data_IF_043141364433
#
_entry.id   IF_043141364433
#
_cell.length_a   1.000
_cell.length_b   1.000
_cell.length_c   1.000
_cell.angle_alpha   90.00
_cell.angle_beta   90.00
_cell.angle_gamma   90.00
#
_symmetry.space_group_name_H-M   'P 1'
#
loop_
_entity.id
_entity.type
_entity.pdbx_description
1 polymer ?
#
# COMPACT_ATOMS: atom_id res chain seq x y z
N UNK A 1 -21.08 -5.41 2.99
CA UNK A 1 -20.21 -4.53 2.14
C UNK A 1 -19.12 -5.32 2.97
N UNK A 2 -17.90 -5.84 2.31
CA UNK A 2 -16.96 -6.26 3.05
C UNK A 2 -16.06 -5.56 2.79
N UNK A 3 -15.09 -4.75 4.01
CA UNK A 3 -13.68 -3.64 4.19
C UNK A 3 -12.77 -4.93 3.65
N UNK A 4 -12.67 -3.71 2.29
CA UNK A 4 -11.22 -4.26 1.49
C UNK A 4 -9.70 -3.86 2.80
N UNK A 5 -9.18 -5.26 3.01
CA UNK A 5 -8.28 -5.03 3.25
C UNK A 5 -7.32 -4.24 2.85
N UNK A 6 -6.65 -2.97 3.81
CA UNK A 6 -5.60 -2.71 2.61
C UNK A 6 -4.38 -3.55 3.15
N UNK A 7 -3.85 -3.46 2.08
CA UNK A 7 -2.22 -3.83 1.53
C UNK A 7 -1.73 -2.75 0.69
N UNK A 8 0.10 -3.29 1.83
CA UNK A 8 1.20 -2.26 1.12
C UNK A 8 1.60 -2.33 -0.08
N UNK A 9 1.60 -3.48 -0.80
CA UNK A 9 2.03 -3.92 -1.68
C UNK A 9 1.17 -3.11 -3.47
N UNK A 10 -0.32 -3.43 -2.93
CA UNK A 10 -0.94 -3.04 -3.35
C UNK A 10 -2.02 -1.57 -3.76
N UNK A 11 -1.83 -1.10 -2.74
CA UNK A 11 -2.33 0.53 -1.97
C UNK A 11 -1.14 1.24 -2.10
N UNK A 12 -0.24 1.06 -2.29
CA UNK A 12 1.24 2.10 -1.99
C UNK A 12 0.94 2.98 -2.98
N UNK A 13 0.52 3.12 -3.67
CA UNK A 13 0.86 4.28 -4.79
C UNK A 13 -0.30 5.06 -4.61
N UNK A 14 -1.04 4.74 -4.22
CA UNK A 14 -2.91 5.48 -3.88
C UNK A 14 -2.15 6.27 -2.57
N UNK A 15 -2.09 5.73 -1.67
CA UNK A 15 -1.34 6.49 -0.36
C UNK A 15 -0.64 7.36 -0.38
N UNK A 16 1.17 7.12 -1.34
CA UNK A 16 1.94 7.94 -1.58
C UNK A 16 1.54 8.85 -2.56
N UNK A 17 0.23 8.81 -3.47
CA UNK A 17 0.15 10.04 -4.74
C UNK A 17 -0.59 10.76 -3.60
N UNK A 18 -1.47 9.87 -2.57
CA UNK A 18 -2.48 11.24 -1.32
C UNK A 18 -1.31 11.74 -0.63
N UNK A 19 -0.27 11.36 0.27
CA UNK A 19 0.49 12.05 1.06
C UNK A 19 1.06 13.00 0.47
N UNK A 20 1.68 13.02 -0.69
CA UNK A 20 2.16 13.59 -1.75
C UNK A 20 1.72 14.96 -1.96
N UNK A 21 0.46 15.33 -2.17
CA UNK A 21 -0.68 16.76 -2.31
C UNK A 21 -0.54 17.31 -0.92
N UNK A 22 -0.43 16.46 0.17
CA UNK A 22 -0.59 17.17 1.68
C UNK A 22 1.37 17.82 2.05
N UNK A 23 1.82 17.28 0.88
CA UNK A 23 3.52 17.78 1.00
C UNK A 23 3.39 19.22 0.54
N UNK A 24 4.27 20.25 1.33
CA UNK A 24 4.56 21.40 1.68
C UNK A 24 5.81 21.70 0.12
N UNK A 25 5.54 22.60 -0.42
CA UNK A 25 7.02 23.04 -1.67
C UNK A 25 8.23 22.50 -0.98
N UNK A 26 9.15 21.83 -1.84
CA UNK A 26 10.16 20.87 -1.00
C UNK A 26 10.04 20.43 0.12
N UNK A 27 8.69 20.21 0.63
CA UNK A 27 8.95 19.02 1.71
C UNK A 27 9.06 17.52 1.46
N UNK A 28 9.49 16.72 2.16
CA UNK A 28 9.34 15.36 1.61
C UNK A 28 8.81 14.49 3.36
N UNK A 29 8.74 13.20 2.99
CA UNK A 29 7.76 12.18 3.82
C UNK A 29 8.77 11.12 3.66
N UNK A 30 8.64 10.19 4.75
CA UNK A 30 9.40 8.90 5.12
C UNK A 30 8.54 8.08 5.13
N UNK A 31 8.62 6.91 3.82
CA UNK A 31 7.55 5.89 4.05
C UNK A 31 8.65 4.44 4.47
N UNK A 32 8.32 3.77 5.51
CA UNK A 32 8.85 2.42 5.76
C UNK A 32 7.66 1.36 5.91
N UNK A 33 7.92 0.71 5.29
CA UNK A 33 7.27 -1.40 5.54
C UNK A 33 8.17 -2.12 6.24
N UNK A 34 7.55 -3.28 6.72
CA UNK A 34 8.55 -4.58 6.99
C UNK A 34 7.51 -5.65 5.97
N UNK A 35 7.30 -5.38 4.81
CA UNK A 35 7.13 -6.53 3.86
C UNK A 35 8.72 -6.39 3.03
N UNK A 36 8.73 -7.79 3.41
CA UNK A 36 10.13 -8.45 2.98
C UNK A 36 10.32 -8.33 1.29
N UNK A 37 9.08 -8.73 0.68
CA UNK A 37 9.47 -9.10 -0.86
C UNK A 37 8.79 -7.28 -1.58
N UNK A 38 8.70 -6.00 -0.74
CA UNK A 38 7.91 -5.00 -1.11
C UNK A 38 8.85 -4.39 -2.13
N UNK A 39 8.08 -4.29 -3.53
CA UNK A 39 8.36 -3.54 -4.27
C UNK A 39 7.85 -2.21 -5.07
N UNK A 40 8.32 -0.96 -4.63
CA UNK A 40 7.87 0.44 -5.25
C UNK A 40 7.75 0.09 -6.76
N UNK A 41 6.41 0.75 -7.32
CA UNK A 41 6.28 0.60 -8.54
C UNK A 41 6.35 2.37 -8.78
N UNK A 42 7.54 1.86 -8.81
CA UNK A 42 8.10 3.69 -9.40
C UNK A 42 7.67 4.02 -10.58
N UNK A 43 7.63 3.61 -11.13
CA UNK A 43 6.84 4.25 -12.68
C UNK A 43 5.09 4.94 -12.15
N UNK A 44 4.46 3.91 -11.43
CA UNK A 44 3.20 4.32 -11.26
C UNK A 44 3.65 5.63 -10.53
N UNK A 45 3.93 5.82 -9.63
CA UNK A 45 4.41 6.79 -8.71
C UNK A 45 5.12 7.95 -9.22
N UNK A 46 5.80 7.94 -10.39
CA UNK A 46 6.30 8.78 -11.32
C UNK A 46 4.94 9.37 -12.00
N UNK A 47 4.08 9.21 -12.51
CA UNK A 47 3.23 9.55 -13.37
C UNK A 47 2.19 10.38 -12.27
N UNK A 48 2.34 9.65 -10.94
CA UNK A 48 1.57 11.26 -9.95
C UNK A 48 2.48 11.85 -9.48
N UNK A 49 3.93 12.17 -9.96
CA UNK A 49 4.83 13.24 -9.63
C UNK A 49 5.39 12.58 -8.07
N UNK A 50 5.32 11.52 -8.28
CA UNK A 50 5.56 11.33 -6.74
C UNK A 50 7.38 10.47 -7.50
N UNK A 51 8.47 10.68 -6.24
CA UNK A 51 9.75 9.95 -6.40
C UNK A 51 10.06 9.41 -5.25
N UNK A 52 10.77 8.14 -5.71
CA UNK A 52 10.96 7.66 -3.72
C UNK A 52 12.62 7.26 -3.78
N UNK A 53 13.42 7.85 -3.17
CA UNK A 53 14.88 7.88 -2.74
C UNK A 53 14.55 6.46 -1.31
N UNK A 54 15.12 5.48 -2.34
CA UNK A 54 15.95 4.25 -0.97
C UNK A 54 16.55 5.06 -0.23
N UNK A 55 16.73 4.87 1.35
CA UNK A 55 17.53 5.40 2.62
C UNK A 55 17.34 3.99 3.34
N UNK A 56 16.94 2.93 2.78
CA UNK A 56 16.94 1.40 3.63
C UNK A 56 18.22 1.04 4.38
N UNK A 57 19.41 0.87 3.67
CA UNK A 57 20.99 0.71 4.05
C UNK A 57 21.13 1.93 5.37
N UNK A 58 20.37 3.32 5.38
CA UNK A 58 20.97 4.22 6.56
C UNK A 58 20.39 3.68 7.56
N UNK A 59 18.96 3.22 7.51
CA UNK A 59 17.90 2.95 8.61
C UNK A 59 18.39 2.19 9.74
N UNK A 60 18.80 0.96 8.46
CA UNK A 60 19.76 -0.17 8.93
C UNK A 60 20.18 -0.30 10.78
N UNK A 61 19.84 -0.49 12.00
CA UNK A 61 20.50 -0.75 13.01
C UNK A 61 21.50 -1.29 12.79
N UNK A 62 22.68 -1.25 13.28
CA UNK A 62 24.24 -1.75 13.49
C UNK A 62 23.61 -3.87 13.87
N UNK A 63 22.70 -3.91 14.68
CA UNK A 63 22.56 -5.26 15.27
C UNK A 63 21.73 -5.73 14.48
N UNK A 64 21.34 -5.21 13.39
CA UNK A 64 20.14 -6.20 12.03
C UNK A 64 20.98 -6.05 11.13
N UNK A 65 22.51 -5.76 10.94
CA UNK A 65 23.19 -5.78 9.94
C UNK A 65 23.53 -7.02 8.85
N UNK A 66 23.19 -8.23 9.66
CA UNK A 66 23.38 -9.43 9.30
C UNK A 66 21.60 -9.88 8.67
N UNK A 67 20.66 -8.78 8.83
CA UNK A 67 19.29 -9.26 7.88
C UNK A 67 19.24 -8.11 7.51
N UNK A 68 19.27 -7.40 6.44
CA UNK A 68 19.59 -6.03 5.44
C UNK A 68 17.62 -6.53 4.81
N UNK A 69 17.02 -7.36 5.26
CA UNK A 69 15.54 -7.64 4.85
C UNK A 69 14.57 -7.01 6.25
N UNK A 70 15.23 -6.12 6.79
CA UNK A 70 13.94 -6.50 8.71
C UNK A 70 12.96 -5.40 7.67
N UNK A 71 13.35 -4.51 7.12
CA UNK A 71 11.97 -3.04 6.39
C UNK A 71 13.19 -2.28 5.46
N UNK A 72 11.82 -1.82 4.29
CA UNK A 72 12.42 -0.89 3.49
C UNK A 72 11.85 0.35 4.13
N UNK A 73 12.81 1.53 3.64
CA UNK A 73 12.39 2.96 3.87
C UNK A 73 12.62 3.61 2.87
N UNK A 74 11.90 5.00 2.02
CA UNK A 74 12.13 5.38 1.04
C UNK A 74 12.28 7.04 1.84
N UNK A 75 12.60 8.25 1.43
CA UNK A 75 12.21 9.66 1.08
C UNK A 75 10.88 9.64 0.17
N UNK A 76 10.17 10.43 0.05
CA UNK A 76 9.36 10.50 -0.89
C UNK A 76 8.79 11.76 -0.66
N UNK A 77 9.19 12.79 -1.78
CA UNK A 77 9.68 13.52 -2.64
C UNK A 77 8.44 14.00 -3.75
N UNK A 78 8.10 14.53 -3.91
CA UNK A 78 6.90 15.58 -4.58
C UNK A 78 7.98 16.49 -5.69
N UNK A 79 7.62 16.20 -7.15
CA UNK A 79 8.24 16.79 -8.22
C UNK A 79 7.04 17.22 -9.30
N UNK A 80 7.15 17.82 -10.31
CA UNK A 80 6.48 18.28 -11.20
C UNK A 80 6.36 16.50 -12.49
N UNK A 81 5.39 16.52 -12.57
CA UNK A 81 5.11 14.75 -13.55
C UNK A 81 5.84 14.87 -14.31
N UNK A 82 6.54 15.43 -15.49
CA UNK A 82 7.78 15.74 -15.93
C UNK A 82 8.91 15.21 -15.65
N UNK A 83 9.73 16.01 -14.56
CA UNK A 83 10.77 15.99 -13.78
C UNK A 83 10.70 14.37 -13.01
N UNK A 84 9.87 14.19 -12.46
CA UNK A 84 9.41 12.90 -11.86
C UNK A 84 9.45 11.68 -12.91
N UNK A 85 8.72 11.61 -13.98
CA UNK A 85 9.14 10.92 -15.60
C UNK A 85 10.19 11.10 -15.96
N UNK A 86 11.08 12.13 -15.88
CA UNK A 86 12.54 12.09 -16.61
C UNK A 86 13.45 11.39 -15.42
N UNK A 87 13.21 11.46 -13.94
CA UNK A 87 14.12 10.55 -13.46
C UNK A 87 14.04 9.40 -13.11
N UNK A 88 13.01 8.59 -12.96
CA UNK A 88 12.68 7.21 -13.15
C UNK A 88 12.85 7.28 -14.37
N UNK A 89 12.97 7.75 -15.82
CA UNK A 89 13.68 6.75 -16.98
C UNK A 89 12.59 6.79 -18.07
N UNK A 90 11.91 7.31 -17.98
CA UNK A 90 10.59 7.49 -19.06
C UNK A 90 10.84 8.31 -20.38
N UNK A 91 10.66 8.10 -21.38
CA UNK A 91 11.41 8.85 -22.88
C UNK A 91 10.07 9.75 -22.33
N UNK A 92 11.00 10.94 -23.60
CA UNK A 92 9.99 12.11 -24.00
C UNK A 92 8.85 12.09 -24.78
N UNK A 93 8.30 10.88 -25.33
CA UNK A 93 7.32 10.99 -26.01
C UNK A 93 6.36 10.32 -25.07
N UNK A 94 6.63 9.43 -23.44
CA UNK A 94 6.02 9.26 -22.35
C UNK A 94 5.38 10.49 -21.50
N UNK A 95 6.48 11.14 -21.38
CA UNK A 95 6.24 12.23 -20.72
C UNK A 95 5.51 13.30 -21.59
N UNK A 96 5.71 13.74 -22.76
CA UNK A 96 4.62 14.35 -23.34
C UNK A 96 3.01 13.88 -23.41
N UNK A 97 2.55 12.36 -23.85
CA UNK A 97 1.65 11.94 -23.75
C UNK A 97 0.76 12.04 -22.30
N UNK A 98 1.62 11.76 -21.04
CA UNK A 98 0.85 11.99 -20.16
C UNK A 98 0.76 13.72 -19.85
N UNK A 99 1.17 14.45 -20.43
CA UNK A 99 1.19 15.80 -19.83
C UNK A 99 0.07 16.41 -20.59
N UNK A 100 0.14 16.11 -22.41
CA UNK A 100 -1.33 16.54 -22.73
C UNK A 100 -2.57 15.86 -22.48
N UNK A 101 -2.73 14.23 -21.50
CA UNK A 101 -3.92 13.46 -20.94
C UNK A 101 -4.08 14.54 -19.84
N UNK A 102 -3.23 15.46 -18.63
CA UNK A 102 -3.34 16.13 -17.80
C UNK A 102 -4.05 17.39 -18.30
N UNK A 103 -3.50 17.56 -19.52
CA UNK A 103 -4.33 19.02 -19.62
C UNK A 103 -5.49 18.90 -20.45
N UNK A 104 -5.85 18.02 -20.57
CA UNK A 104 -7.52 17.67 -21.61
C UNK A 104 -7.96 16.31 -20.88
N UNK A 105 -8.25 16.58 -19.60
CA UNK A 105 -9.14 15.24 -18.99
C UNK A 105 -10.49 14.69 -19.45
N UNK A 106 -10.63 15.18 -20.69
CA UNK A 106 -11.94 14.71 -21.18
C UNK A 106 -11.68 14.08 -22.31
N UNK A 107 -9.99 14.04 -23.05
CA UNK A 107 -9.53 13.17 -23.85
C UNK A 107 -9.42 11.23 -22.59
N UNK A 108 -9.60 11.57 -21.61
CA UNK A 108 -9.55 9.97 -20.83
C UNK A 108 -10.49 9.17 -21.42
N UNK A 109 -10.15 8.12 -22.08
CA UNK A 109 -11.02 7.12 -22.03
C UNK A 109 -11.83 6.24 -21.39
N UNK A 110 -12.84 6.45 -21.28
CA UNK A 110 -13.26 5.54 -19.98
C UNK A 110 -13.27 4.37 -19.49
N UNK A 111 -12.08 4.21 -18.73
CA UNK A 111 -11.56 2.91 -18.09
C UNK A 111 -12.87 2.18 -18.31
N UNK A 112 -12.66 0.91 -18.68
CA UNK A 112 -14.18 0.00 -19.13
C UNK A 112 -14.45 -0.12 -17.51
N UNK A 113 -15.59 0.01 -17.55
CA UNK A 113 -16.51 -0.15 -16.08
C UNK A 113 -16.61 -1.57 -15.55
N UNK A 114 -15.93 -1.72 -15.13
CA UNK A 114 -15.65 -3.17 -14.29
C UNK A 114 -17.13 -3.87 -14.14
N UNK A 115 -17.99 -4.90 -14.61
CA UNK A 115 -19.07 -4.90 -15.04
C UNK A 115 -19.98 -5.76 -13.67
N UNK A 116 -20.45 -4.93 -13.26
CA UNK A 116 -20.90 -4.93 -12.00
C UNK A 116 -21.98 -6.27 -12.06
N UNK A 117 -21.67 -7.06 -11.48
CA UNK A 117 -22.53 -8.35 -11.46
C UNK A 117 -23.87 -8.22 -10.74
N UNK A 118 -24.98 -7.56 -11.59
CA UNK A 118 -26.42 -7.56 -11.09
C UNK A 118 -26.44 -9.03 -11.05
N UNK A 119 -26.12 -9.96 -9.86
CA UNK A 119 -27.70 -11.36 -9.99
C UNK A 119 -28.70 -10.59 -9.25
N UNK A 120 -29.72 -10.42 -9.81
CA UNK A 120 -31.03 -10.51 -9.53
C UNK A 120 -31.04 -12.31 -9.29
N UNK A 121 -31.65 -12.30 -8.13
CA UNK A 121 -31.53 -13.48 -6.99
C UNK A 121 -33.09 -13.34 -6.32
N UNK A 122 -34.07 -14.19 -6.93
CA UNK A 122 -35.21 -14.42 -6.52
C UNK A 122 -35.18 -14.92 -4.74
N UNK A 123 -35.84 -14.78 -4.20
CA UNK A 123 -36.29 -15.21 -3.00
C UNK A 123 -36.48 -16.43 -2.64
N UNK A 124 -36.50 -16.96 -1.37
CA UNK A 124 -37.29 -17.68 -0.92
C UNK A 124 -36.81 -18.41 0.41
N UNK A 125 -37.42 -17.60 1.49
CA UNK A 125 -37.58 -17.87 2.65
C UNK A 125 -38.25 -19.09 3.26
N UNK A 126 -36.93 -19.66 4.16
CA UNK A 126 -37.33 -20.42 5.33
C UNK A 126 -36.39 -20.61 6.87
N UNK A 127 -37.35 -20.43 7.39
CA UNK A 127 -37.10 -19.89 8.96
C UNK A 127 -37.17 -21.84 9.30
N UNK A 128 -36.10 -22.23 9.78
CA UNK A 128 -36.19 -23.18 10.71
C UNK A 128 -35.28 -23.32 11.73
N UNK A 129 -35.64 -22.79 12.82
CA UNK A 129 -34.21 -22.87 14.08
C UNK A 129 -34.14 -24.11 14.88
N UNK A 130 -32.96 -24.34 15.00
CA UNK A 130 -32.72 -25.30 16.10
C UNK A 130 -31.36 -24.22 16.82
N UNK A 131 -31.97 -24.77 18.79
CA UNK A 131 -30.82 -24.40 19.00
C UNK A 131 -29.66 -25.51 19.40
N UNK A 132 -28.73 -24.62 19.89
CA UNK A 132 -27.12 -24.83 20.27
C UNK A 132 -27.17 -25.22 21.48
N UNK A 133 -26.05 -26.74 21.48
CA UNK A 133 -26.01 -27.26 22.89
C UNK A 133 -24.09 -26.42 23.52
N UNK A 134 -24.75 -25.71 24.71
CA UNK A 134 -23.71 -25.03 25.55
C UNK A 134 -22.28 -26.15 25.70
N UNK A 135 -21.14 -25.75 25.06
CA UNK A 135 -19.87 -26.27 25.23
C UNK A 135 -18.86 -25.79 26.36
N UNK A 136 -18.78 -26.30 27.44
CA UNK A 136 -17.20 -26.21 27.84
C UNK A 136 -16.20 -25.43 28.21
N UNK A 137 -15.89 -24.22 29.30
CA UNK A 137 -14.86 -23.58 29.88
C UNK A 137 -13.59 -25.02 29.44
N UNK A 138 -12.53 -24.46 28.94
CA UNK A 138 -11.11 -25.27 29.38
C UNK A 138 -10.35 -24.26 30.16
N UNK A 139 -9.98 -24.35 31.39
CA UNK A 139 -9.27 -23.70 31.81
C UNK A 139 -7.99 -23.52 31.49
N UNK A 140 -7.23 -22.50 31.70
CA UNK A 140 -5.73 -22.69 31.00
C UNK A 140 -5.08 -22.56 32.15
N UNK A 141 -3.80 -23.78 32.88
CA UNK A 141 -3.04 -23.85 33.77
C UNK A 141 -2.04 -22.43 33.52
N UNK A 142 -2.00 -22.02 34.51
CA UNK A 142 -0.70 -21.02 34.49
C UNK A 142 0.92 -21.58 35.22
N UNK A 143 1.76 -21.53 34.13
CA UNK A 143 2.88 -22.13 34.88
C UNK A 143 3.90 -21.50 35.33
N UNK A 144 3.75 -21.48 36.61
CA UNK A 144 4.52 -20.61 37.51
C UNK A 144 5.95 -21.47 37.52
N UNK A 145 6.84 -20.11 37.03
CA UNK A 145 8.07 -20.50 36.87
C UNK A 145 9.06 -20.39 37.91
N UNK A 146 9.89 -21.10 38.53
CA UNK A 146 10.46 -20.86 40.21
C UNK A 146 11.96 -20.38 39.75
N UNK A 147 12.47 -19.56 40.85
CA UNK A 147 13.39 -19.31 40.78
C UNK A 147 14.94 -19.97 41.19
N UNK A 148 15.57 -20.21 40.30
CA UNK A 148 17.03 -20.58 41.04
C UNK A 148 18.05 -19.73 41.72
N UNK A 149 18.32 -20.09 42.72
CA UNK A 149 19.03 -19.76 43.62
C UNK A 149 20.78 -20.01 43.67
N UNK A 150 21.51 -19.77 44.27
CA UNK A 150 23.00 -20.05 44.49
C UNK A 150 23.79 -20.07 42.99
#
# INVERSE_FOLDING_TARGET
MGRRTWDVQRDHVELLAGVSRLLAQGGHAIFSCNLRGFRPETRKLARAGVVLQDITAQTIPEDFARNQKVHHCYIVRRLPIEDAMAEVGFSAEEIAERVEELRNPEARKPHAAVPTHTQAGNGKSNFAGKPSPAGKSKKKKFYASKPKGK
#
